data_IF_276983945215
#
_entry.id   IF_276983945215
#
_cell.length_a   1.000
_cell.length_b   1.000
_cell.length_c   1.000
_cell.angle_alpha   90.00
_cell.angle_beta   90.00
_cell.angle_gamma   90.00
#
_symmetry.space_group_name_H-M   'P 1'
#
loop_
_entity.id
_entity.type
_entity.pdbx_description
1 polymer ?
#
# COMPACT_ATOMS: atom_id res chain seq x y z
N UNK A 1 11.38 7.81 -16.93
CA UNK A 1 10.46 7.51 -15.80
C UNK A 1 10.13 9.13 -15.19
N UNK A 2 9.03 8.49 -14.89
CA UNK A 2 7.94 9.75 -14.35
C UNK A 2 7.67 10.04 -12.87
N UNK A 3 7.27 10.75 -12.12
CA UNK A 3 7.09 10.79 -10.78
C UNK A 3 6.35 9.53 -9.93
N UNK A 4 5.13 9.33 -11.04
CA UNK A 4 4.33 8.36 -10.71
C UNK A 4 4.83 7.09 -10.98
N UNK A 5 5.88 6.54 -11.57
CA UNK A 5 6.26 5.30 -11.48
C UNK A 5 7.85 5.19 -10.43
N UNK A 6 8.63 6.34 -10.01
CA UNK A 6 9.38 6.46 -8.76
C UNK A 6 8.68 6.04 -7.61
N UNK A 7 7.58 6.68 -7.30
CA UNK A 7 6.41 6.31 -6.45
C UNK A 7 6.22 4.54 -6.52
N UNK A 8 5.37 4.17 -8.04
CA UNK A 8 5.49 3.27 -8.07
C UNK A 8 6.28 1.66 -7.80
N UNK A 9 7.87 2.18 -8.63
CA UNK A 9 8.74 1.41 -8.06
C UNK A 9 8.91 0.96 -6.40
N UNK A 10 9.38 2.34 -5.96
CA UNK A 10 9.14 2.44 -4.31
C UNK A 10 8.15 1.19 -3.32
N UNK A 11 6.85 1.59 -4.15
CA UNK A 11 6.31 0.67 -3.27
C UNK A 11 6.25 -0.33 -3.58
N UNK A 12 6.49 -1.43 -5.03
CA UNK A 12 7.13 -2.41 -5.47
C UNK A 12 8.58 -3.35 -4.57
N UNK A 13 9.02 -2.11 -3.86
CA UNK A 13 10.14 -2.17 -3.02
C UNK A 13 9.87 -3.06 -1.85
N UNK A 14 9.11 -1.81 -1.50
CA UNK A 14 8.63 -1.94 0.02
C UNK A 14 7.66 -3.62 -0.30
N UNK A 15 6.75 -3.41 -0.62
CA UNK A 15 5.91 -5.02 -1.00
C UNK A 15 7.11 -5.93 -0.88
N UNK A 16 7.72 -6.14 -1.63
CA UNK A 16 9.27 -7.24 -2.31
C UNK A 16 9.70 -7.18 -0.63
N UNK A 17 9.88 -6.14 0.42
CA UNK A 17 10.66 -6.81 1.59
C UNK A 17 9.51 -7.60 2.32
N UNK A 18 8.36 -7.92 2.08
CA UNK A 18 7.29 -8.93 3.62
C UNK A 18 7.48 -10.35 2.54
N UNK A 19 7.76 -10.97 3.84
CA UNK A 19 7.81 -12.38 3.56
C UNK A 19 6.47 -13.12 3.07
N UNK A 20 6.24 -13.40 1.98
CA UNK A 20 4.69 -14.43 1.58
C UNK A 20 4.65 -15.04 2.73
N UNK A 21 3.14 -15.82 3.07
CA UNK A 21 2.57 -16.49 3.92
C UNK A 21 2.23 -17.85 2.74
N UNK A 22 2.20 -18.06 1.69
CA UNK A 22 1.67 -18.29 1.07
C UNK A 22 2.44 -19.63 -0.32
N UNK A 23 3.48 -18.67 -0.23
CA UNK A 23 4.80 -19.21 -0.98
C UNK A 23 5.87 -19.42 -0.01
N UNK A 24 6.59 -20.72 0.33
CA UNK A 24 8.04 -21.02 0.72
C UNK A 24 9.01 -20.31 -0.27
N UNK A 25 9.93 -19.37 0.92
CA UNK A 25 11.32 -17.96 0.22
C UNK A 25 10.43 -17.25 -0.83
N UNK A 26 8.89 -17.05 -0.96
CA UNK A 26 9.07 -16.10 -1.73
C UNK A 26 8.12 -14.99 -0.87
N UNK A 27 8.64 -13.45 -1.70
CA UNK A 27 7.78 -12.13 -1.16
C UNK A 27 6.42 -12.31 -1.66
N UNK A 28 5.64 -11.24 -0.95
CA UNK A 28 4.47 -11.73 -0.80
C UNK A 28 3.78 -10.59 -2.25
N UNK A 29 3.11 -11.93 -2.76
CA UNK A 29 2.63 -11.07 -4.08
C UNK A 29 1.57 -10.19 -4.22
N UNK A 30 1.21 -9.43 -5.12
CA UNK A 30 0.03 -8.53 -5.08
C UNK A 30 -1.23 -8.86 -4.86
N UNK A 31 -1.32 -10.12 -5.31
CA UNK A 31 -2.77 -10.93 -4.92
C UNK A 31 -3.04 -11.47 -3.30
N UNK A 32 -1.64 -11.93 -3.22
CA UNK A 32 -1.45 -12.38 -1.68
C UNK A 32 -1.76 -11.12 -0.74
N UNK A 33 -1.13 -9.64 -1.06
CA UNK A 33 -1.38 -8.88 -0.46
C UNK A 33 -2.66 -8.02 -0.56
N UNK A 34 -2.99 -8.47 -1.55
CA UNK A 34 -4.83 -8.07 -1.92
C UNK A 34 -5.95 -8.70 -0.67
N UNK A 35 -5.58 -9.70 -0.87
CA UNK A 35 -6.52 -10.86 -0.27
C UNK A 35 -6.47 -10.74 1.30
N UNK A 36 -5.02 -10.30 2.00
CA UNK A 36 -5.06 -10.04 3.53
C UNK A 36 -5.92 -8.53 3.41
N UNK A 37 -5.54 -7.78 3.07
CA UNK A 37 -6.33 -6.32 3.21
C UNK A 37 -7.37 -5.82 2.64
N UNK A 38 -8.45 -5.53 3.64
CA UNK A 38 -9.51 -5.03 2.84
C UNK A 38 -9.33 -3.54 2.05
N UNK A 39 -10.22 -3.46 1.00
CA UNK A 39 -10.14 -1.68 0.37
C UNK A 39 -8.97 -1.89 -0.56
N UNK A 40 -8.07 -2.96 -0.86
CA UNK A 40 -7.01 -3.17 -1.42
C UNK A 40 -7.75 -3.86 -3.08
N UNK A 41 -7.11 -3.93 -3.98
CA UNK A 41 -7.41 -5.08 -4.97
C UNK A 41 -6.08 -5.39 -5.77
N UNK A 42 -5.55 -6.54 -6.35
CA UNK A 42 -4.59 -6.46 -7.34
C UNK A 42 -4.44 -5.68 -8.00
N UNK A 43 -5.25 -5.13 -9.06
CA UNK A 43 -5.57 -4.43 -9.95
C UNK A 43 -4.71 -3.22 -9.53
N UNK A 44 -5.35 -2.38 -8.06
CA UNK A 44 -5.31 -1.20 -7.60
C UNK A 44 -3.34 -0.89 -7.64
N UNK A 45 -3.15 -2.09 -6.77
CA UNK A 45 -1.86 -2.49 -6.58
C UNK A 45 -0.91 -2.23 -7.67
N UNK A 46 -1.33 -3.37 -8.57
CA UNK A 46 -0.38 -3.39 -9.81
C UNK A 46 -0.55 -1.96 -10.52
N UNK A 47 -1.55 -0.84 -10.81
CA UNK A 47 -1.27 0.27 -11.31
C UNK A 47 -0.57 1.63 -10.51
N UNK A 48 -0.41 0.76 -9.29
CA UNK A 48 0.24 1.71 -8.23
C UNK A 48 1.50 1.68 -8.91
N UNK A 49 1.85 0.36 -8.76
CA UNK A 49 3.13 -0.16 -8.65
C UNK A 49 4.10 0.44 -10.24
N UNK A 50 3.09 0.42 -11.48
CA UNK A 50 3.43 0.56 -12.73
C UNK A 50 3.26 2.38 -12.75
N UNK A 51 3.12 3.11 -12.00
CA UNK A 51 2.91 4.30 -12.24
C UNK A 51 1.58 5.03 -12.68
N UNK A 52 0.63 3.76 -13.07
CA UNK A 52 -0.46 4.42 -13.89
C UNK A 52 -2.04 4.39 -12.89
N UNK A 53 -1.57 4.43 -12.26
CA UNK A 53 -2.90 4.77 -10.83
C UNK A 53 -3.25 6.58 -10.58
N UNK A 54 -4.38 6.86 -10.27
CA UNK A 54 -4.61 8.04 -9.34
C UNK A 54 -4.88 7.47 -8.14
N UNK A 55 -4.94 6.94 -7.02
CA UNK A 55 -5.33 6.58 -6.05
C UNK A 55 -5.72 7.77 -5.00
N UNK A 56 -7.18 7.26 -4.58
CA UNK A 56 -7.27 8.26 -3.33
C UNK A 56 -6.45 8.08 -1.93
N UNK A 57 -6.62 9.35 -1.64
CA UNK A 57 -5.49 9.60 -0.46
C UNK A 57 -6.01 8.58 0.53
N UNK A 58 -7.17 8.01 0.86
CA UNK A 58 -7.66 6.62 1.90
C UNK A 58 -6.81 5.76 1.06
N UNK A 59 -7.00 4.89 -0.08
CA UNK A 59 -6.23 4.02 -0.99
C UNK A 59 -4.36 4.24 -0.18
N UNK A 60 -4.35 5.70 -0.36
CA UNK A 60 -2.95 5.27 0.31
C UNK A 60 -2.60 4.59 1.37
N UNK A 61 -3.15 4.98 1.81
CA UNK A 61 -2.82 5.00 3.60
C UNK A 61 -3.56 3.37 3.85
N UNK A 62 -4.34 2.75 2.83
CA UNK A 62 -4.59 1.48 3.66
C UNK A 62 -3.80 0.68 3.01
N UNK A 63 -2.80 0.92 1.48
CA UNK A 63 -1.42 0.46 1.14
C UNK A 63 -0.67 0.68 2.17
N UNK A 64 -0.16 1.73 2.50
CA UNK A 64 0.41 1.75 3.91
C UNK A 64 0.66 1.23 4.58
N UNK A 65 -0.80 0.44 5.43
CA UNK A 65 -0.85 -0.49 6.47
C UNK A 65 -0.89 -1.82 5.97
N UNK A 66 -1.21 -2.34 4.85
CA UNK A 66 -0.69 -3.59 4.08
C UNK A 66 0.48 -3.62 3.91
N UNK A 67 1.63 -2.67 3.82
CA UNK A 67 2.84 -2.43 3.53
C UNK A 67 3.61 -2.18 4.96
N UNK A 68 2.82 -2.60 6.49
CA UNK A 68 3.26 -2.38 7.41
C UNK A 68 3.86 -1.24 7.82
N UNK A 69 3.61 0.22 7.24
CA UNK A 69 4.10 1.69 7.72
C UNK A 69 3.11 1.59 9.04
N UNK A 70 4.27 2.70 9.87
CA UNK A 70 3.50 3.00 10.70
C UNK A 70 3.06 4.32 10.77
N UNK A 71 3.33 5.26 9.78
CA UNK A 71 3.94 6.53 9.66
C UNK A 71 3.63 6.86 7.70
N UNK A 72 3.21 7.75 7.14
CA UNK A 72 3.15 8.17 5.89
C UNK A 72 3.64 9.51 6.25
N UNK A 73 4.41 10.37 5.18
CA UNK A 73 5.14 11.65 5.46
C UNK A 73 4.28 12.10 3.75
N UNK A 74 3.38 13.30 3.66
CA UNK A 74 2.65 13.61 2.24
C UNK A 74 2.64 15.16 2.77
N UNK A 75 3.62 15.98 2.16
CA UNK A 75 2.85 17.37 1.70
C UNK A 75 4.14 17.89 3.18
N UNK A 76 5.10 17.09 4.10
CA UNK A 76 5.31 17.56 5.25
C UNK A 76 4.60 17.52 6.47
N UNK A 77 3.35 16.75 5.86
CA UNK A 77 2.44 15.87 7.20
C UNK A 77 2.64 14.54 7.37
N UNK A 78 2.76 14.35 8.83
CA UNK A 78 3.39 13.15 8.87
C UNK A 78 1.63 12.50 9.55
N UNK A 79 1.56 11.05 8.79
CA UNK A 79 0.30 10.90 8.96
C UNK A 79 0.39 9.16 9.77
N UNK A 80 0.10 8.90 11.21
CA UNK A 80 -0.31 7.93 11.66
C UNK A 80 -1.40 6.78 11.06
N UNK A 81 -1.06 5.90 10.17
CA UNK A 81 -1.52 4.88 9.61
C UNK A 81 -2.51 4.52 10.56
N UNK A 82 -2.47 3.85 11.77
CA UNK A 82 -3.74 3.50 12.99
C UNK A 82 -4.52 4.00 13.35
N UNK A 83 -4.15 5.50 13.98
CA UNK A 83 -5.02 6.31 13.87
C UNK A 83 -5.97 6.81 12.56
N UNK A 84 -5.69 7.63 11.33
CA UNK A 84 -6.18 7.02 10.30
C UNK A 84 -6.83 6.59 10.48
N UNK A 85 -7.06 5.01 10.02
CA UNK A 85 -7.70 3.89 9.99
C UNK A 85 -8.95 3.88 10.63
N UNK A 86 -8.43 4.07 12.41
CA UNK A 86 -9.13 3.70 13.52
C UNK A 86 -10.41 5.19 13.38
N UNK A 87 -10.04 5.92 13.00
CA UNK A 87 -10.81 7.38 12.90
C UNK A 87 -12.26 7.00 11.30
N UNK A 88 -11.58 6.83 10.32
CA UNK A 88 -12.50 6.60 9.35
C UNK A 88 -13.23 4.92 9.42
N UNK A 89 -12.83 3.91 10.08
CA UNK A 89 -13.55 2.80 10.54
C UNK A 89 -14.86 3.43 11.32
N UNK A 90 -14.72 4.62 12.21
CA UNK A 90 -16.05 5.28 13.26
C UNK A 90 -17.09 5.56 12.60
N UNK A 91 -16.38 5.94 11.46
CA UNK A 91 -17.65 6.75 10.79
C UNK A 91 -18.72 6.27 9.33
N UNK A 92 -18.38 4.59 9.95
CA UNK A 92 -19.36 4.13 8.90
C UNK A 92 -20.01 3.20 9.86
#
# INVERSE_FOLDING_TARGET
MTEKEKLGEEMRKLREKIPSSDYNNGNISQQELADKNIGLTKHLIGTIERGSANPTLEKLIFLGKALNLKTINILNVEINVDKFIKENAKRK
#
